data_IF_972616308756
#
_entry.id   IF_972616308756
#
_cell.length_a   1.000
_cell.length_b   1.000
_cell.length_c   1.000
_cell.angle_alpha   90.00
_cell.angle_beta   90.00
_cell.angle_gamma   90.00
#
_symmetry.space_group_name_H-M   'P 1'
#
loop_
_entity.id
_entity.type
_entity.pdbx_description
1 polymer ?
#
# COMPACT_ATOMS: atom_id res chain seq x y z
N UNK A 1 -28.07 19.60 9.10
CA UNK A 1 -26.85 19.05 9.83
C UNK A 1 -27.51 19.05 11.40
N UNK A 2 -28.80 19.06 11.22
CA UNK A 2 -29.69 19.61 12.22
C UNK A 2 -30.40 18.04 12.65
N UNK A 3 -30.52 17.26 11.20
CA UNK A 3 -31.39 16.01 11.07
C UNK A 3 -30.53 14.95 11.72
N UNK A 4 -28.82 14.82 11.84
CA UNK A 4 -27.83 14.06 12.02
C UNK A 4 -27.59 14.04 13.68
N UNK A 5 -27.97 14.98 14.13
CA UNK A 5 -27.36 15.65 15.94
C UNK A 5 -28.97 14.77 16.55
N UNK A 6 -30.22 15.09 16.04
CA UNK A 6 -31.49 13.97 16.35
C UNK A 6 -31.29 12.77 16.85
N UNK A 7 -30.82 12.02 16.17
CA UNK A 7 -30.71 10.58 16.14
C UNK A 7 -29.29 10.31 17.01
N UNK A 8 -27.93 10.94 17.27
CA UNK A 8 -27.20 10.73 17.63
C UNK A 8 -26.95 10.91 19.45
N UNK A 9 -26.78 9.81 19.85
CA UNK A 9 -26.00 9.43 21.77
C UNK A 9 -25.17 10.40 21.47
N UNK A 10 -25.60 11.58 22.52
CA UNK A 10 -24.44 12.71 22.92
C UNK A 10 -24.55 13.01 24.23
N UNK A 11 -23.19 12.90 24.51
CA UNK A 11 -22.73 12.84 27.01
C UNK A 11 -21.96 14.38 26.84
N UNK A 12 -22.64 15.01 27.54
CA UNK A 12 -21.77 16.27 28.14
C UNK A 12 -20.23 16.29 28.59
N UNK A 13 -19.16 16.27 28.32
CA UNK A 13 -17.89 15.92 28.52
C UNK A 13 -17.52 16.57 29.43
N UNK A 14 -18.30 17.58 30.44
CA UNK A 14 -17.61 17.96 31.61
C UNK A 14 -18.69 17.33 32.56
N UNK A 15 -19.16 16.05 32.15
CA UNK A 15 -19.64 15.14 33.38
C UNK A 15 -18.74 13.38 33.31
N UNK A 16 -17.32 14.00 32.57
CA UNK A 16 -16.57 12.71 32.60
C UNK A 16 -15.58 13.25 33.42
N UNK A 17 -15.43 12.32 34.65
CA UNK A 17 -14.22 13.35 35.56
C UNK A 17 -13.04 12.00 35.46
N UNK A 18 -13.48 10.71 35.32
CA UNK A 18 -12.26 9.54 35.09
C UNK A 18 -12.11 9.09 33.38
N UNK A 19 -10.50 8.70 33.57
CA UNK A 19 -10.25 8.02 32.17
C UNK A 19 -11.05 6.70 32.27
N UNK A 20 -11.99 6.13 32.97
CA UNK A 20 -12.58 4.50 32.45
C UNK A 20 -14.19 5.27 32.48
N UNK A 21 -14.48 6.16 32.52
CA UNK A 21 -15.56 6.96 32.21
C UNK A 21 -15.58 7.62 30.86
N UNK A 22 -14.51 7.93 30.46
CA UNK A 22 -14.36 8.65 29.37
C UNK A 22 -14.07 7.27 28.48
N UNK A 23 -13.23 6.26 28.69
CA UNK A 23 -13.26 5.13 27.70
C UNK A 23 -14.56 4.60 27.46
N UNK A 24 -15.77 4.51 28.28
CA UNK A 24 -17.22 3.89 28.40
C UNK A 24 -17.25 4.88 27.96
N UNK A 25 -17.86 6.35 27.49
CA UNK A 25 -18.18 7.09 26.91
C UNK A 25 -18.20 7.15 24.84
N UNK A 26 -16.26 6.60 24.91
CA UNK A 26 -16.09 6.58 23.68
C UNK A 26 -16.72 5.84 23.04
N UNK A 27 -17.18 4.41 23.79
CA UNK A 27 -17.42 3.21 23.64
C UNK A 27 -19.04 3.60 22.48
N UNK A 28 -19.99 4.17 23.74
CA UNK A 28 -21.05 4.21 23.79
C UNK A 28 -22.00 5.94 22.93
N UNK A 29 -21.09 6.70 22.63
CA UNK A 29 -21.64 7.95 22.27
C UNK A 29 -20.80 8.37 21.19
N UNK A 30 -21.55 9.32 20.28
CA UNK A 30 -20.99 9.68 18.97
C UNK A 30 -20.72 11.07 19.50
N UNK A 31 -21.38 11.81 20.13
CA UNK A 31 -21.31 13.50 19.81
C UNK A 31 -20.64 13.80 21.16
N UNK A 32 -20.05 14.46 21.97
CA UNK A 32 -19.38 15.16 22.67
C UNK A 32 -19.35 16.53 22.54
N UNK A 33 -20.10 17.08 23.55
CA UNK A 33 -20.23 18.71 24.26
C UNK A 33 -19.37 19.03 25.13
N UNK A 34 -19.29 20.35 24.87
CA UNK A 34 -17.89 20.94 25.99
C UNK A 34 -16.93 20.46 26.49
N UNK A 35 -16.35 19.78 25.32
CA UNK A 35 -14.77 18.91 25.14
C UNK A 35 -13.66 19.83 25.37
N UNK A 36 -12.64 19.80 26.76
CA UNK A 36 -11.70 20.46 27.00
C UNK A 36 -10.46 20.15 26.01
N UNK A 37 -9.58 20.61 25.77
CA UNK A 37 -7.98 19.98 24.96
C UNK A 37 -7.76 18.85 25.67
N UNK A 38 -7.69 18.30 27.13
CA UNK A 38 -7.11 17.46 27.65
C UNK A 38 -7.76 16.00 27.44
N UNK A 39 -9.60 16.28 27.03
CA UNK A 39 -10.59 15.34 27.12
C UNK A 39 -10.24 14.85 25.70
N UNK A 40 -10.14 15.70 24.86
CA UNK A 40 -9.87 15.50 23.37
C UNK A 40 -8.16 14.42 23.44
N UNK A 41 -7.95 15.13 23.92
CA UNK A 41 -6.49 13.56 23.77
C UNK A 41 -6.61 12.66 24.21
N UNK A 42 -7.05 12.49 25.42
CA UNK A 42 -7.82 11.38 26.08
C UNK A 42 -9.03 10.34 25.35
N UNK A 43 -9.75 10.66 24.57
CA UNK A 43 -10.54 10.17 23.39
C UNK A 43 -10.00 9.95 22.54
N UNK A 44 -8.94 10.16 22.26
CA UNK A 44 -7.56 9.66 21.11
C UNK A 44 -7.28 8.36 21.74
N UNK A 45 -6.61 8.76 23.01
CA UNK A 45 -6.04 7.62 23.48
C UNK A 45 -7.16 6.43 23.82
N UNK A 46 -8.36 6.67 23.85
CA UNK A 46 -9.47 5.62 24.51
C UNK A 46 -9.38 5.12 22.92
N UNK A 47 -9.92 5.77 21.94
CA UNK A 47 -10.02 4.74 20.75
C UNK A 47 -8.76 3.97 20.39
N UNK A 48 -7.51 4.69 20.89
CA UNK A 48 -6.43 3.62 20.45
C UNK A 48 -6.66 2.10 21.03
N UNK A 49 -6.66 2.40 22.49
CA UNK A 49 -6.25 1.51 23.43
C UNK A 49 -7.74 0.23 22.87
N UNK A 50 -8.93 0.69 22.32
CA UNK A 50 -9.86 0.16 21.86
C UNK A 50 -9.56 -0.96 20.59
N UNK A 51 -8.04 -0.82 19.90
CA UNK A 51 -7.49 -1.27 18.84
C UNK A 51 -8.17 -0.29 17.34
N UNK A 52 -8.35 0.65 17.58
CA UNK A 52 -9.25 1.59 16.39
C UNK A 52 -7.77 2.53 15.80
N UNK A 53 -8.14 2.70 14.53
CA UNK A 53 -7.09 3.65 14.22
C UNK A 53 -7.81 4.89 14.03
N UNK A 54 -7.09 6.17 14.67
CA UNK A 54 -7.54 7.17 14.78
C UNK A 54 -7.51 8.35 13.87
N UNK A 55 -8.24 8.95 13.11
CA UNK A 55 -7.95 10.32 12.24
C UNK A 55 -8.53 11.64 13.42
N UNK A 56 -8.24 12.35 13.33
CA UNK A 56 -8.60 13.83 14.05
C UNK A 56 -8.13 14.54 13.43
N UNK A 57 -9.18 15.54 13.23
CA UNK A 57 -9.70 17.02 12.18
C UNK A 57 -9.67 18.12 13.56
N UNK A 58 -9.03 19.58 13.40
CA UNK A 58 -8.85 20.17 14.37
C UNK A 58 -8.19 21.76 13.38
N UNK A 59 -8.85 22.66 13.69
CA UNK A 59 -8.31 23.91 13.22
C UNK A 59 -7.67 25.04 14.65
N UNK A 60 -8.14 24.42 15.45
CA UNK A 60 -7.44 25.55 16.59
C UNK A 60 -6.01 25.18 17.33
N UNK A 61 -5.56 26.21 18.30
CA UNK A 61 -4.12 25.61 19.12
C UNK A 61 -4.76 24.50 20.43
N UNK A 62 -5.89 24.54 20.38
CA UNK A 62 -6.45 23.49 21.33
C UNK A 62 -6.42 22.03 21.17
N UNK A 63 -6.17 21.72 19.92
CA UNK A 63 -6.27 20.60 19.38
C UNK A 63 -4.94 20.14 18.66
N UNK A 64 -4.09 20.74 19.37
CA UNK A 64 -2.65 20.11 18.53
C UNK A 64 -2.06 19.05 18.92
N UNK A 65 -2.40 19.07 20.53
CA UNK A 65 -2.24 17.63 21.70
C UNK A 65 -2.85 16.09 20.88
N UNK A 66 -4.26 16.62 20.77
CA UNK A 66 -5.16 15.65 20.45
C UNK A 66 -4.58 14.97 18.87
N UNK A 67 -4.06 15.81 17.98
CA UNK A 67 -3.50 16.04 16.53
C UNK A 67 -2.30 15.23 16.24
N UNK A 68 -1.29 15.88 17.09
CA UNK A 68 -0.16 14.88 17.46
C UNK A 68 0.04 13.18 18.05
N UNK A 69 -1.27 13.10 18.96
CA UNK A 69 -1.13 11.59 19.62
C UNK A 69 -2.18 11.23 18.30
N UNK A 70 -2.95 11.38 17.66
CA UNK A 70 -3.83 10.82 16.47
C UNK A 70 -2.54 10.01 15.41
N UNK A 71 -3.41 9.05 14.93
CA UNK A 71 -2.79 8.35 14.04
C UNK A 71 -2.26 8.70 12.65
N UNK A 72 -3.84 9.42 12.53
CA UNK A 72 -3.58 10.59 10.96
C UNK A 72 -4.10 11.87 11.55
N UNK A 73 -3.57 12.51 11.64
CA UNK A 73 -4.05 14.04 11.40
C UNK A 73 -4.25 15.62 10.34
N UNK A 74 -5.64 16.14 10.43
CA UNK A 74 -6.26 16.58 9.52
C UNK A 74 -6.13 18.32 9.97
N UNK A 75 -5.40 19.13 9.29
CA UNK A 75 -5.93 20.57 9.81
C UNK A 75 -6.63 21.43 8.66
N UNK A 76 -7.17 22.37 8.63
CA UNK A 76 -7.78 23.14 7.92
C UNK A 76 -6.84 24.39 7.71
N UNK A 77 -6.32 24.60 6.49
CA UNK A 77 -5.32 26.03 6.06
C UNK A 77 -6.33 27.51 6.51
N UNK A 78 -7.13 27.97 7.13
CA UNK A 78 -7.55 28.94 7.63
C UNK A 78 -7.48 28.58 9.55
N UNK A 79 -7.04 27.40 9.47
CA UNK A 79 -6.75 27.44 11.02
C UNK A 79 -5.96 28.20 11.65
N UNK A 80 -5.21 27.89 12.85
CA UNK A 80 -3.94 28.51 13.63
C UNK A 80 -2.73 27.66 12.74
N UNK A 81 -1.60 27.99 12.75
CA UNK A 81 -0.28 27.97 12.45
C UNK A 81 0.36 26.69 13.51
N UNK A 82 -0.21 26.73 14.64
CA UNK A 82 0.41 25.36 15.49
C UNK A 82 -0.67 23.89 14.75
N UNK A 83 -1.91 24.14 14.40
CA UNK A 83 -2.33 22.49 14.55
C UNK A 83 -1.90 22.83 12.67
N UNK A 84 -1.94 23.50 12.14
CA UNK A 84 -1.13 22.95 10.40
C UNK A 84 0.19 22.32 10.61
N UNK A 85 0.99 22.98 11.37
CA UNK A 85 2.38 22.60 11.38
C UNK A 85 2.19 21.49 12.49
N UNK A 86 1.67 21.10 13.37
CA UNK A 86 1.15 19.63 14.00
C UNK A 86 0.57 18.45 13.10
N UNK A 87 0.00 19.04 11.88
CA UNK A 87 -0.98 17.92 11.56
C UNK A 87 0.13 17.31 10.06
N UNK A 88 -0.69 15.95 9.58
CA UNK A 88 0.10 15.52 8.62
C UNK A 88 -0.52 16.05 6.89
N UNK A 89 -1.90 16.30 7.26
CA UNK A 89 -2.82 16.25 6.12
C UNK A 89 -3.13 17.75 6.18
N UNK A 90 -3.05 18.65 5.09
CA UNK A 90 -3.87 20.06 5.14
C UNK A 90 -4.62 20.30 4.25
N UNK A 91 -6.04 20.47 4.59
CA UNK A 91 -7.03 20.95 3.70
C UNK A 91 -6.82 22.39 3.37
N UNK A 92 -6.39 22.90 2.49
CA UNK A 92 -6.21 24.05 1.34
C UNK A 92 -7.53 24.84 1.16
N UNK A 93 -8.57 23.96 1.12
CA UNK A 93 -9.66 24.96 0.80
C UNK A 93 -10.47 25.34 2.06
N UNK A 94 -9.90 24.77 3.07
CA UNK A 94 -10.94 24.76 4.13
C UNK A 94 -12.20 23.60 4.68
N UNK A 95 -12.29 22.90 3.34
CA UNK A 95 -13.70 22.04 3.33
C UNK A 95 -13.80 20.92 3.61
N UNK A 96 -14.08 20.59 5.02
CA UNK A 96 -13.89 19.04 5.03
C UNK A 96 -14.75 17.88 3.80
N UNK A 97 -15.69 18.83 3.76
CA UNK A 97 -16.27 17.74 2.08
C UNK A 97 -15.36 17.39 0.97
N UNK A 98 -14.09 17.92 0.89
CA UNK A 98 -12.98 17.18 0.09
C UNK A 98 -12.40 16.02 0.85
N UNK A 99 -12.74 15.69 2.24
CA UNK A 99 -12.22 14.68 3.07
C UNK A 99 -12.60 13.22 2.15
N UNK A 100 -13.80 12.93 1.80
CA UNK A 100 -13.72 11.31 0.42
C UNK A 100 -13.28 11.31 -0.18
N UNK A 101 -12.65 12.62 -1.37
CA UNK A 101 -11.73 12.91 -2.16
C UNK A 101 -10.63 12.37 -2.08
N UNK A 102 -9.50 12.37 -0.86
CA UNK A 102 -8.42 12.58 -0.17
C UNK A 102 -8.52 10.88 0.23
N UNK A 103 -9.26 10.33 0.87
CA UNK A 103 -9.48 9.27 0.96
C UNK A 103 -9.42 8.37 -0.48
N UNK A 104 -9.83 8.79 -1.07
CA UNK A 104 -9.91 7.94 -2.55
C UNK A 104 -8.91 7.83 -3.04
N UNK A 105 -7.71 9.08 -2.69
CA UNK A 105 -6.86 9.37 -3.36
C UNK A 105 -5.68 8.53 -2.91
N UNK A 106 -5.74 8.66 -1.49
CA UNK A 106 -4.96 7.51 -0.81
C UNK A 106 -5.23 5.96 -0.83
N UNK A 107 -5.89 5.40 -1.48
CA UNK A 107 -6.23 4.29 -1.44
C UNK A 107 -5.78 4.11 -2.97
N UNK A 108 -6.21 5.73 -3.96
CA UNK A 108 -5.40 4.53 -5.00
C UNK A 108 -3.64 4.99 -5.28
N UNK A 109 -2.91 5.59 -4.39
CA UNK A 109 -1.79 6.11 -4.52
C UNK A 109 -1.36 4.45 -3.67
N UNK A 110 -1.87 4.04 -2.35
CA UNK A 110 -1.25 2.66 -1.81
C UNK A 110 -1.46 1.65 -2.61
N UNK A 111 -2.54 1.08 -3.55
CA UNK A 111 -3.41 0.19 -4.51
C UNK A 111 -1.93 -0.09 -5.52
N UNK A 112 -1.72 1.49 -5.78
CA UNK A 112 -0.74 1.47 -7.04
C UNK A 112 0.30 1.37 -6.58
N UNK A 113 1.03 1.77 -5.59
CA UNK A 113 2.71 1.44 -5.32
C UNK A 113 2.71 -0.01 -4.35
N UNK A 114 1.37 -0.78 -3.98
CA UNK A 114 1.24 -2.32 -3.87
C UNK A 114 1.54 -3.47 -4.84
N UNK A 115 0.57 -2.59 -6.13
CA UNK A 115 0.88 -3.63 -7.80
C UNK A 115 2.50 -3.19 -8.23
N UNK A 116 2.99 -2.13 -8.22
CA UNK A 116 4.42 -2.09 -8.29
C UNK A 116 5.48 -2.59 -7.47
N UNK A 117 5.15 -2.55 -6.06
CA UNK A 117 6.34 -3.36 -5.08
C UNK A 117 5.72 -5.00 -5.49
N UNK A 118 4.60 -5.77 -5.87
CA UNK A 118 4.44 -6.99 -5.58
C UNK A 118 5.37 -7.18 -7.50
N UNK A 119 5.33 -6.75 -8.41
CA UNK A 119 6.41 -6.96 -9.35
C UNK A 119 7.55 -6.68 -9.51
N UNK A 120 8.30 -5.23 -8.62
CA UNK A 120 9.53 -5.22 -8.05
C UNK A 120 10.23 -6.56 -7.34
N UNK A 121 9.35 -7.18 -6.40
CA UNK A 121 9.43 -8.32 -5.33
C UNK A 121 9.75 -9.71 -6.15
N UNK A 122 8.81 -9.71 -7.09
CA UNK A 122 9.10 -10.78 -7.85
C UNK A 122 10.26 -11.13 -8.37
N UNK A 123 11.13 -9.68 -8.98
CA UNK A 123 12.29 -9.82 -9.70
C UNK A 123 13.58 -10.22 -8.91
N UNK A 124 13.48 -9.74 -7.74
CA UNK A 124 14.30 -9.51 -6.40
C UNK A 124 14.47 -10.95 -5.71
N UNK A 125 13.19 -11.78 -5.76
CA UNK A 125 12.82 -12.77 -5.14
C UNK A 125 13.57 -13.80 -6.03
N UNK A 126 13.42 -13.82 -7.88
CA UNK A 126 13.75 -14.62 -8.23
C UNK A 126 15.33 -14.67 -8.99
N UNK A 127 16.02 -13.56 -8.38
CA UNK A 127 17.37 -12.97 -9.03
C UNK A 127 17.76 -13.51 -7.73
N UNK A 128 17.82 -13.35 -6.21
CA UNK A 128 18.12 -13.99 -5.41
C UNK A 128 18.19 -15.22 -5.45
N UNK A 129 17.46 -16.58 -5.81
CA UNK A 129 17.11 -17.91 -5.75
C UNK A 129 17.57 -17.73 -6.59
N UNK A 130 17.99 -17.36 -7.86
CA UNK A 130 18.94 -17.96 -8.81
C UNK A 130 20.34 -18.07 -8.56
N UNK A 131 20.63 -17.18 -8.15
CA UNK A 131 22.03 -16.70 -7.63
C UNK A 131 22.37 -17.41 -6.92
N UNK A 132 21.34 -18.01 -5.57
CA UNK A 132 21.88 -19.13 -4.89
C UNK A 132 21.82 -20.59 -5.32
N UNK A 133 20.73 -20.84 -6.53
CA UNK A 133 20.78 -21.81 -6.92
C UNK A 133 21.72 -21.89 -7.74
N UNK A 134 22.70 -20.94 -8.54
CA UNK A 134 23.92 -20.79 -8.93
C UNK A 134 25.20 -21.64 -8.48
N UNK A 135 24.80 -20.61 -7.10
CA UNK A 135 26.02 -21.20 -6.02
C UNK A 135 25.96 -22.54 -5.54
N UNK A 136 24.72 -23.41 -5.60
CA UNK A 136 24.17 -24.05 -4.52
C UNK A 136 25.26 -25.61 -6.10
N UNK A 137 24.65 -25.46 -7.18
CA UNK A 137 25.19 -26.04 -8.38
C UNK A 137 26.62 -26.01 -8.90
N UNK A 138 27.69 -24.96 -8.32
CA UNK A 138 28.85 -24.44 -8.86
C UNK A 138 28.64 -23.92 -10.58
N UNK A 139 27.32 -23.91 -11.10
CA UNK A 139 27.39 -23.40 -12.07
C UNK A 139 27.19 -21.58 -12.73
N UNK A 140 27.86 -20.94 -13.46
CA UNK A 140 28.26 -19.58 -13.94
C UNK A 140 26.47 -19.29 -14.23
N UNK A 141 25.73 -18.04 -13.39
CA UNK A 141 24.91 -17.41 -13.72
C UNK A 141 24.09 -17.23 -14.86
N UNK A 142 22.69 -18.14 -15.07
CA UNK A 142 22.41 -18.54 -16.76
C UNK A 142 22.02 -17.44 -17.80
N UNK A 143 22.27 -16.03 -16.86
CA UNK A 143 21.40 -14.90 -18.13
C UNK A 143 22.75 -13.60 -17.69
N UNK A 144 22.65 -13.07 -18.64
CA UNK A 144 23.48 -11.94 -18.76
C UNK A 144 22.44 -10.40 -18.18
N UNK A 145 23.16 -9.13 -17.25
CA UNK A 145 22.44 -8.01 -16.63
C UNK A 145 21.50 -7.62 -17.68
N UNK A 146 22.35 -7.00 -19.04
CA UNK A 146 21.24 -6.64 -20.23
C UNK A 146 20.29 -7.66 -20.66
N UNK A 147 20.14 -8.56 -20.33
CA UNK A 147 18.67 -9.34 -20.82
C UNK A 147 18.06 -9.78 -19.42
N UNK A 148 18.45 -9.14 -18.45
CA UNK A 148 17.53 -9.08 -16.85
C UNK A 148 17.09 -7.49 -17.31
N UNK A 149 17.58 -6.95 -17.78
CA UNK A 149 17.92 -5.17 -17.63
C UNK A 149 16.05 -5.00 -18.52
N UNK A 150 16.49 -6.08 -19.92
CA UNK A 150 15.28 -5.81 -20.95
C UNK A 150 13.76 -6.51 -20.85
N UNK A 151 14.08 -7.63 -20.03
CA UNK A 151 12.89 -8.09 -19.45
C UNK A 151 12.10 -7.60 -18.43
N UNK A 152 12.92 -6.91 -17.24
CA UNK A 152 12.59 -6.00 -16.60
C UNK A 152 11.42 -4.43 -16.48
N UNK A 153 12.38 -3.84 -18.08
CA UNK A 153 11.97 -2.62 -18.61
C UNK A 153 10.35 -3.30 -19.60
N UNK A 154 10.25 -4.31 -20.03
CA UNK A 154 9.15 -4.32 -20.41
C UNK A 154 7.90 -5.07 -19.82
N UNK A 155 8.28 -5.98 -18.72
CA UNK A 155 7.48 -6.87 -17.48
C UNK A 155 7.33 -6.12 -16.42
N UNK A 156 8.15 -4.75 -16.02
CA UNK A 156 8.06 -4.10 -14.61
C UNK A 156 7.50 -2.59 -15.09
N UNK A 157 9.17 -2.57 -15.80
CA UNK A 157 9.26 -0.73 -15.76
C UNK A 157 8.24 -0.02 -16.58
N UNK A 158 7.82 -0.11 -17.73
CA UNK A 158 6.72 0.45 -18.63
C UNK A 158 5.22 0.43 -18.20
N UNK A 159 5.15 -0.99 -17.96
CA UNK A 159 3.62 -1.79 -17.34
C UNK A 159 3.26 -0.68 -15.78
N UNK A 160 4.54 -0.95 -15.06
CA UNK A 160 4.37 -0.34 -13.68
C UNK A 160 4.24 0.98 -13.74
N UNK A 161 4.42 1.98 -14.62
CA UNK A 161 4.54 3.17 -14.82
C UNK A 161 3.21 3.46 -15.14
N UNK A 162 2.58 3.17 -16.29
CA UNK A 162 1.35 3.53 -17.01
C UNK A 162 0.06 2.66 -15.75
N UNK A 163 0.30 1.41 -14.55
CA UNK A 163 -0.63 1.40 -14.23
C UNK A 163 -0.58 1.93 -13.23
N UNK A 164 0.58 3.20 -12.69
CA UNK A 164 0.26 3.59 -11.54
C UNK A 164 -0.50 4.98 -11.86
N UNK A 165 -1.00 5.21 -12.88
CA UNK A 165 -1.92 6.27 -13.28
C UNK A 165 -3.41 5.90 -13.07
N UNK A 166 -3.31 4.35 -13.09
CA UNK A 166 -5.19 4.25 -13.38
C UNK A 166 -5.91 4.65 -11.89
N UNK A 167 -7.06 4.95 -11.90
CA UNK A 167 -7.70 5.16 -10.43
C UNK A 167 -8.33 3.41 -10.06
N UNK A 168 -7.66 3.21 -8.81
CA UNK A 168 -8.24 2.17 -8.69
C UNK A 168 -8.65 2.94 -6.93
N UNK A 169 -9.69 2.59 -6.83
CA UNK A 169 -10.65 2.67 -5.52
C UNK A 169 -10.79 1.59 -4.68
N UNK A 170 -10.40 0.77 -5.25
CA UNK A 170 -10.66 -0.12 -4.21
C UNK A 170 -10.42 -0.19 -2.13
N UNK A 171 -11.10 -0.97 -1.60
CA UNK A 171 -10.82 -1.12 -0.38
C UNK A 171 -9.84 -1.48 -0.07
N UNK A 172 -8.64 -0.87 0.58
CA UNK A 172 -7.47 -1.67 1.18
C UNK A 172 -7.90 -2.88 2.26
N UNK A 173 -7.21 -4.15 2.40
CA UNK A 173 -7.35 -4.92 3.22
C UNK A 173 -6.37 -5.51 3.76
N UNK A 174 -6.32 -6.30 4.69
CA UNK A 174 -5.01 -6.90 5.51
C UNK A 174 -3.60 -5.99 5.25
N UNK A 175 -2.62 -6.52 5.87
CA UNK A 175 -1.08 -5.94 5.65
C UNK A 175 -0.67 -5.86 4.25
N UNK A 176 -0.02 -4.26 4.24
CA UNK A 176 0.65 -3.63 2.79
C UNK A 176 1.67 -4.59 2.65
N UNK A 177 2.42 -5.30 3.45
CA UNK A 177 3.85 -6.19 3.16
C UNK A 177 3.41 -7.54 2.73
N UNK A 178 2.35 -8.04 3.63
CA UNK A 178 1.88 -9.56 4.00
C UNK A 178 1.31 -9.69 2.05
N UNK A 179 0.64 -8.71 1.47
CA UNK A 179 -0.19 -8.79 0.51
C UNK A 179 0.70 -8.65 -0.55
N UNK A 180 2.09 -8.14 -0.37
CA UNK A 180 2.74 -8.08 -1.61
C UNK A 180 3.54 -9.04 -1.32
N UNK A 181 4.08 -9.60 -0.34
CA UNK A 181 4.45 -11.06 -0.24
C UNK A 181 4.18 -12.30 -1.13
N UNK A 182 2.84 -12.50 -0.67
CA UNK A 182 2.08 -13.28 -0.58
C UNK A 182 1.64 -13.67 -2.04
N UNK A 183 1.76 -12.20 -2.76
CA UNK A 183 1.31 -12.43 -4.35
C UNK A 183 2.65 -12.62 -5.21
N UNK A 184 3.70 -11.56 -4.77
CA UNK A 184 5.41 -12.26 -5.22
C UNK A 184 6.14 -13.18 -4.82
N UNK A 185 5.87 -14.08 -3.94
CA UNK A 185 6.24 -15.32 -3.65
C UNK A 185 6.15 -16.44 -4.71
N UNK A 186 4.87 -16.89 -5.18
CA UNK A 186 4.96 -17.99 -6.08
C UNK A 186 5.20 -17.78 -7.37
N UNK A 187 5.08 -16.16 -7.40
CA UNK A 187 5.53 -15.94 -9.37
C UNK A 187 6.75 -15.66 -9.17
N UNK A 188 7.42 -15.47 -8.34
CA UNK A 188 8.88 -15.64 -8.13
C UNK A 188 9.82 -16.88 -8.39
N UNK A 189 9.06 -17.65 -7.64
CA UNK A 189 9.78 -19.55 -7.70
C UNK A 189 9.07 -20.14 -8.66
N UNK A 190 8.12 -19.94 -9.03
CA UNK A 190 7.97 -20.17 -10.57
C UNK A 190 8.80 -20.38 -11.67
N UNK A 191 9.58 -18.54 -11.72
CA UNK A 191 10.52 -17.93 -12.69
C UNK A 191 11.32 -18.57 -12.06
N UNK A 192 11.96 -18.98 -10.90
CA UNK A 192 13.28 -20.10 -10.70
C UNK A 192 13.34 -21.43 -10.88
N UNK A 193 11.94 -22.30 -10.98
CA UNK A 193 12.02 -23.80 -11.02
C UNK A 193 11.80 -23.98 -12.51
N UNK A 194 11.43 -22.93 -13.64
CA UNK A 194 11.36 -23.21 -14.56
C UNK A 194 12.62 -22.48 -15.76
N UNK A 195 13.52 -21.63 -15.45
CA UNK A 195 14.62 -20.99 -15.71
C UNK A 195 15.61 -22.68 -14.65
N UNK A 196 15.54 -22.86 -13.82
CA UNK A 196 16.45 -23.82 -12.87
C UNK A 196 15.97 -25.21 -13.69
N UNK A 197 15.53 -25.79 -14.19
CA UNK A 197 15.10 -26.78 -15.01
C UNK A 197 15.19 -26.58 -16.32
N UNK A 198 15.43 -25.65 -17.04
CA UNK A 198 15.83 -25.23 -18.06
C UNK A 198 17.31 -25.51 -18.28
N UNK A 199 18.01 -24.80 -16.69
CA UNK A 199 19.75 -24.53 -17.26
C UNK A 199 20.20 -26.32 -17.00
N UNK A 200 19.39 -27.14 -15.87
CA UNK A 200 19.90 -28.30 -15.97
C UNK A 200 19.71 -29.35 -17.02
N UNK A 201 18.03 -29.32 -17.31
CA UNK A 201 18.33 -29.76 -19.03
C UNK A 201 19.14 -29.35 -19.91
N UNK A 202 19.45 -28.08 -20.34
CA UNK A 202 20.45 -27.63 -21.59
C UNK A 202 21.51 -28.40 -21.08
N UNK A 203 22.36 -28.30 -19.85
CA UNK A 203 23.53 -28.70 -19.28
C UNK A 203 23.81 -30.41 -19.28
N UNK A 204 22.73 -30.66 -18.54
CA UNK A 204 22.39 -32.22 -18.97
C UNK A 204 22.59 -32.96 -20.77
N UNK A 205 22.12 -32.04 -21.50
CA UNK A 205 22.19 -32.33 -22.92
C UNK A 205 23.29 -31.59 -24.10
N UNK A 206 24.48 -30.80 -22.99
CA UNK A 206 25.35 -30.44 -23.85
C UNK A 206 24.94 -29.03 -24.63
N UNK A 207 23.82 -28.48 -24.30
CA UNK A 207 23.17 -27.50 -24.99
C UNK A 207 24.15 -26.45 -24.76
N UNK A 208 24.54 -25.22 -25.73
CA UNK A 208 25.33 -23.93 -25.67
C UNK A 208 25.15 -23.50 -24.47
N UNK A 209 25.53 -22.73 -23.82
CA UNK A 209 25.43 -21.22 -22.55
C UNK A 209 24.73 -20.47 -23.27
N UNK A 210 25.11 -19.83 -24.64
CA UNK A 210 24.28 -18.56 -25.27
C UNK A 210 23.07 -19.15 -25.87
N UNK A 211 22.57 -20.47 -26.08
CA UNK A 211 21.10 -21.05 -26.46
C UNK A 211 20.22 -21.34 -25.04
N UNK A 212 21.01 -21.67 -23.82
CA UNK A 212 20.39 -21.73 -22.35
C UNK A 212 20.24 -20.13 -22.16
N UNK A 213 21.23 -19.35 -22.29
CA UNK A 213 20.96 -17.69 -21.82
C UNK A 213 19.45 -17.16 -22.61
N UNK A 214 19.78 -17.56 -23.89
CA UNK A 214 18.27 -16.72 -24.88
C UNK A 214 17.10 -17.52 -24.18
N UNK A 215 17.22 -18.72 -24.45
CA UNK A 215 16.02 -19.87 -23.84
C UNK A 215 15.11 -19.32 -22.51
N UNK A 216 16.28 -19.14 -21.48
CA UNK A 216 15.67 -18.51 -20.62
C UNK A 216 15.27 -16.99 -20.34
N UNK A 217 15.68 -16.09 -21.50
CA UNK A 217 15.09 -14.74 -21.74
C UNK A 217 13.79 -15.05 -22.25
N UNK A 218 13.70 -15.81 -23.06
CA UNK A 218 12.31 -15.83 -23.43
C UNK A 218 11.30 -16.70 -22.63
N UNK A 219 11.48 -17.55 -22.32
CA UNK A 219 11.02 -18.40 -20.71
C UNK A 219 10.21 -16.96 -19.62
N UNK A 220 11.10 -16.31 -19.57
CA UNK A 220 10.92 -15.51 -18.50
C UNK A 220 9.96 -14.13 -18.57
N UNK A 221 10.59 -14.13 -20.36
CA UNK A 221 9.23 -12.55 -20.59
C UNK A 221 7.44 -13.62 -20.99
N UNK A 222 7.97 -14.93 -21.33
CA UNK A 222 6.68 -15.10 -21.14
C UNK A 222 5.76 -15.11 -20.12
N UNK A 223 6.54 -15.58 -18.85
CA UNK A 223 6.23 -16.16 -17.56
C UNK A 223 5.39 -14.50 -17.07
N UNK A 224 6.50 -13.31 -17.34
CA UNK A 224 6.47 -11.91 -16.67
C UNK A 224 5.25 -11.98 -17.37
N UNK A 225 4.95 -11.47 -18.41
CA UNK A 225 3.50 -11.16 -19.07
C UNK A 225 2.52 -12.09 -18.47
N UNK A 226 2.75 -13.20 -18.33
CA UNK A 226 1.03 -14.22 -17.79
C UNK A 226 1.21 -13.35 -15.73
N UNK A 227 2.13 -12.58 -15.52
CA UNK A 227 2.15 -12.49 -14.36
C UNK A 227 1.66 -11.14 -14.71
N UNK A 228 1.85 -10.03 -15.43
CA UNK A 228 1.50 -8.64 -15.79
C UNK A 228 -0.31 -9.15 -15.69
N UNK A 229 -0.41 -10.02 -16.57
CA UNK A 229 -1.82 -10.10 -16.98
C UNK A 229 -2.67 -10.24 -16.15
N UNK A 230 -2.54 -11.13 -14.78
CA UNK A 230 -2.87 -11.54 -13.81
C UNK A 230 -2.80 -10.17 -12.64
N UNK A 231 -2.07 -9.26 -12.87
CA UNK A 231 -1.81 -8.09 -11.99
C UNK A 231 -2.77 -6.97 -12.73
N UNK A 232 -2.83 -6.79 -14.26
CA UNK A 232 -3.95 -6.08 -15.00
C UNK A 232 -5.34 -6.42 -14.79
N UNK A 233 -5.79 -7.65 -14.24
CA UNK A 233 -7.36 -7.93 -13.85
C UNK A 233 -8.07 -6.98 -13.03
N UNK A 234 -9.26 -6.70 -12.64
CA UNK A 234 -9.87 -6.64 -14.20
C UNK A 234 -9.44 -6.00 -15.35
N UNK A 235 -9.33 -6.82 -16.41
CA UNK A 235 -9.10 -5.96 -17.24
C UNK A 235 -9.94 -4.75 -18.33
N UNK A 236 -9.61 -4.09 -18.20
CA UNK A 236 -10.02 -2.69 -19.29
C UNK A 236 -9.64 -2.43 -20.14
N UNK A 237 -9.81 -1.62 -21.44
CA UNK A 237 -9.48 -1.09 -22.53
C UNK A 237 -7.86 -0.84 -21.98
N UNK A 238 -7.55 0.66 -21.34
CA UNK A 238 -5.98 0.89 -21.16
C UNK A 238 -5.27 -0.49 -20.18
N UNK A 239 -5.73 -1.00 -19.64
CA UNK A 239 -4.73 -2.40 -18.86
C UNK A 239 -4.41 -3.69 -20.15
N UNK A 240 -5.43 -3.41 -20.94
CA UNK A 240 -5.46 -4.27 -22.39
C UNK A 240 -4.14 -3.70 -22.73
N UNK A 241 -4.57 -2.90 -23.69
CA UNK A 241 -3.35 -1.42 -23.85
C UNK A 241 -2.16 -1.77 -23.37
N UNK A 242 -1.86 -1.58 -22.06
CA UNK A 242 -0.94 -2.08 -21.31
C UNK A 242 -0.11 -3.33 -21.50
N UNK A 243 -0.81 -4.24 -21.56
CA UNK A 243 -0.34 -6.14 -21.43
C UNK A 243 0.19 -6.02 -22.77
N UNK A 244 -0.37 -5.70 -24.12
CA UNK A 244 -0.34 -5.90 -25.54
C UNK A 244 0.67 -5.02 -26.20
#
# INVERSE_FOLDING_TARGET
SEMCIRDSRYVDAATLHSDAEIADAVANYTVFGRVTPDQKRKFVHALKDQGKTVAMTGDGVNDVLALKDADCSVAMASGSDAAVQASQVVLLESNFACMPSVVMEGRRVVNNIQRSASLFLVKNIFSFLLSLFSVVLMITYPMEPSQISLISMFTIGVPGFFLAFQPNKERIQGHFLTNVFLKALPAGLTDVLMVGALVVFGKTFGVNTTDISTAATMLLLIVGFIILFNICKPVNIFRGVVWG
#
